data_IF_917249598616
#
_entry.id   IF_917249598616
#
_cell.length_a   1.000
_cell.length_b   1.000
_cell.length_c   1.000
_cell.angle_alpha   90.00
_cell.angle_beta   90.00
_cell.angle_gamma   90.00
#
_symmetry.space_group_name_H-M   'P 1'
#
loop_
_entity.id
_entity.type
_entity.pdbx_description
1 polymer ?
#
# COMPACT_ATOMS: atom_id res chain seq x y z
N UNK A 1 23.73 -17.81 -13.01
CA UNK A 1 25.43 -17.54 -12.34
C UNK A 1 25.34 -16.02 -12.20
N UNK A 2 24.81 -15.51 -10.70
CA UNK A 2 25.11 -14.41 -10.78
C UNK A 2 26.32 -13.81 -10.79
N UNK A 3 27.40 -12.89 -11.09
CA UNK A 3 28.22 -12.41 -10.63
C UNK A 3 28.19 -11.17 -9.74
N UNK A 4 28.79 -11.61 -8.47
CA UNK A 4 28.87 -11.01 -7.49
C UNK A 4 30.15 -9.52 -7.55
N UNK A 5 29.90 -8.51 -7.96
CA UNK A 5 30.84 -7.49 -7.71
C UNK A 5 31.49 -7.45 -6.62
N UNK A 6 32.34 -7.20 -6.53
CA UNK A 6 33.22 -6.91 -4.63
C UNK A 6 33.57 -5.60 -4.58
N UNK A 7 33.09 -4.74 -5.26
CA UNK A 7 33.36 -3.56 -5.18
C UNK A 7 31.90 -3.05 -4.42
N UNK A 8 31.82 -2.97 -3.44
CA UNK A 8 30.44 -2.59 -2.80
C UNK A 8 29.24 -1.33 -3.20
N UNK A 9 28.79 -1.30 -3.78
CA UNK A 9 28.38 0.38 -4.19
C UNK A 9 27.01 0.19 -4.72
N UNK A 10 26.50 -1.18 -5.48
CA UNK A 10 25.73 -1.22 -5.81
C UNK A 10 25.00 -2.37 -5.31
N UNK A 11 23.87 -2.61 -4.53
CA UNK A 11 22.83 -3.79 -3.87
C UNK A 11 22.02 -4.00 -5.13
N UNK A 12 21.71 -3.57 -6.15
CA UNK A 12 20.76 -4.48 -7.52
C UNK A 12 20.66 -5.22 -7.88
N UNK A 13 20.16 -6.30 -7.40
CA UNK A 13 19.85 -7.94 -8.27
C UNK A 13 19.09 -7.12 -9.01
N UNK A 14 20.29 -6.92 -10.73
CA UNK A 14 19.46 -6.61 -12.02
C UNK A 14 18.75 -8.38 -12.62
N UNK A 15 17.63 -8.47 -12.57
CA UNK A 15 17.64 -9.83 -13.48
C UNK A 15 16.87 -9.47 -14.76
N UNK A 16 17.56 -9.79 -15.46
CA UNK A 16 17.21 -9.76 -16.95
C UNK A 16 15.47 -9.75 -16.99
N UNK A 17 15.48 -9.31 -18.08
CA UNK A 17 13.47 -10.06 -19.15
C UNK A 17 13.78 -11.55 -19.08
N UNK A 18 12.49 -11.62 -18.57
CA UNK A 18 12.31 -13.09 -18.88
C UNK A 18 11.14 -13.33 -19.57
N UNK A 19 11.60 -14.21 -20.39
CA UNK A 19 10.20 -14.58 -21.40
C UNK A 19 8.68 -14.78 -20.75
N UNK A 20 7.90 -14.39 -21.61
CA UNK A 20 6.22 -14.30 -21.17
C UNK A 20 5.84 -15.75 -20.18
N UNK A 21 5.58 -15.41 -18.86
CA UNK A 21 5.31 -16.85 -18.42
C UNK A 21 6.20 -17.61 -17.28
N UNK A 22 7.18 -16.92 -17.29
CA UNK A 22 8.71 -16.94 -16.24
C UNK A 22 8.48 -16.58 -15.47
N UNK A 23 8.80 -17.45 -14.06
CA UNK A 23 8.92 -16.26 -12.64
C UNK A 23 10.18 -16.83 -12.00
N UNK A 24 10.97 -15.12 -11.44
CA UNK A 24 12.09 -15.18 -10.26
C UNK A 24 11.75 -15.36 -9.04
N UNK A 25 12.25 -16.67 -8.49
CA UNK A 25 12.29 -16.86 -7.22
C UNK A 25 13.57 -16.32 -6.47
N UNK A 26 13.16 -15.11 -5.51
CA UNK A 26 14.17 -14.54 -5.04
C UNK A 26 13.82 -14.46 -3.14
N UNK A 27 14.89 -15.06 -2.63
CA UNK A 27 14.38 -15.66 -0.91
C UNK A 27 15.84 -14.55 -0.47
N UNK A 28 15.03 -13.03 -0.12
CA UNK A 28 15.86 -12.22 0.60
C UNK A 28 15.36 -11.21 1.54
N UNK A 29 16.44 -10.97 2.71
CA UNK A 29 16.10 -10.02 3.89
C UNK A 29 17.34 -8.56 3.92
N UNK A 30 16.83 -7.44 3.58
CA UNK A 30 17.65 -6.35 3.86
C UNK A 30 17.77 -5.25 4.63
N UNK A 31 18.60 -5.00 5.70
CA UNK A 31 18.75 -3.73 6.59
C UNK A 31 19.85 -2.69 5.40
N UNK A 32 19.41 -2.00 5.20
CA UNK A 32 20.64 -0.78 4.62
C UNK A 32 21.01 0.24 5.08
N UNK A 33 22.14 0.14 5.89
CA UNK A 33 22.72 1.41 6.65
C UNK A 33 23.44 2.66 6.02
N UNK A 34 23.40 2.74 4.13
CA UNK A 34 23.73 3.31 3.36
C UNK A 34 23.45 4.86 3.66
N UNK A 35 24.37 5.97 3.91
CA UNK A 35 23.84 7.36 3.75
C UNK A 35 24.38 8.21 2.40
N UNK A 36 24.93 7.72 1.33
CA UNK A 36 25.56 8.58 -0.14
C UNK A 36 24.58 9.22 -0.24
N UNK A 37 24.69 10.59 -0.43
CA UNK A 37 23.55 11.22 -1.19
C UNK A 37 23.88 11.53 -2.95
N UNK A 38 24.71 10.34 -3.83
CA UNK A 38 24.86 10.22 -4.99
C UNK A 38 23.63 10.03 -5.63
N UNK A 39 23.04 11.25 -6.23
CA UNK A 39 22.01 11.13 -7.64
C UNK A 39 21.47 9.93 -8.21
N UNK A 40 20.03 9.67 -7.03
CA UNK A 40 19.09 8.56 -7.57
C UNK A 40 18.39 7.13 -7.83
N UNK A 41 19.99 6.57 -7.22
CA UNK A 41 20.11 5.55 -7.16
C UNK A 41 19.23 4.86 -5.90
N UNK A 42 17.87 4.27 -5.69
CA UNK A 42 17.41 4.05 -4.75
C UNK A 42 18.01 2.03 -4.82
N UNK A 43 18.05 2.03 -2.87
CA UNK A 43 18.47 0.07 -2.98
C UNK A 43 16.97 -0.54 -3.31
N UNK A 44 17.31 -2.12 -3.90
CA UNK A 44 15.79 -2.46 -4.14
C UNK A 44 15.90 -3.82 -5.33
N UNK A 45 14.96 -4.27 -5.28
CA UNK A 45 14.49 -5.58 -6.30
C UNK A 45 13.65 -4.87 -7.53
N UNK A 46 14.22 -5.21 -8.88
CA UNK A 46 13.81 -4.76 -10.05
C UNK A 46 13.74 -5.33 -11.06
N UNK A 47 12.61 -5.71 -11.52
CA UNK A 47 12.22 -6.16 -12.63
C UNK A 47 11.58 -5.21 -13.96
N UNK A 48 12.44 -4.01 -14.83
CA UNK A 48 12.36 -3.34 -15.58
C UNK A 48 12.75 -3.42 -16.58
N UNK A 49 11.32 -2.73 -17.72
CA UNK A 49 11.85 -3.06 -19.06
C UNK A 49 11.83 -1.29 -19.46
N UNK A 50 12.85 -1.15 -20.57
CA UNK A 50 12.91 0.30 -20.87
C UNK A 50 12.44 -0.03 -22.66
N UNK A 51 12.18 -1.18 -22.90
CA UNK A 51 11.37 -1.01 -24.47
C UNK A 51 10.31 -1.66 -24.62
N UNK A 52 9.53 -1.73 -25.60
CA UNK A 52 8.35 -1.83 -26.12
C UNK A 52 7.21 -3.09 -25.32
N UNK A 53 8.53 -4.14 -24.73
CA UNK A 53 7.84 -5.17 -24.60
C UNK A 53 7.31 -5.12 -23.04
N UNK A 54 6.39 -5.93 -22.34
CA UNK A 54 5.97 -6.26 -20.42
C UNK A 54 7.18 -6.16 -20.19
N UNK A 55 7.11 -5.75 -19.04
CA UNK A 55 8.26 -6.10 -17.43
C UNK A 55 7.79 -7.40 -17.07
N UNK A 56 8.54 -8.06 -16.52
CA UNK A 56 8.65 -9.71 -15.92
C UNK A 56 8.13 -9.28 -14.69
N UNK A 57 6.75 -10.25 -14.23
CA UNK A 57 6.86 -10.46 -12.67
C UNK A 57 7.73 -10.82 -11.79
N UNK A 58 7.23 -10.53 -10.37
CA UNK A 58 8.44 -10.65 -9.21
C UNK A 58 7.21 -11.43 -8.27
N UNK A 59 7.97 -12.27 -7.81
CA UNK A 59 7.60 -13.89 -6.62
C UNK A 59 8.25 -13.61 -5.24
N UNK A 60 7.94 -13.04 -4.45
CA UNK A 60 8.80 -12.78 -2.80
C UNK A 60 8.26 -13.94 -2.02
N UNK A 61 8.63 -14.52 -1.50
CA UNK A 61 7.93 -15.68 -0.64
C UNK A 61 9.25 -16.02 0.87
N UNK A 62 8.00 -14.98 1.84
CA UNK A 62 8.74 -14.77 2.58
C UNK A 62 7.84 -14.46 4.12
N UNK A 63 7.27 -14.89 5.26
CA UNK A 63 6.95 -14.15 6.08
C UNK A 63 7.29 -12.80 6.54
N UNK A 64 8.21 -12.44 6.27
CA UNK A 64 8.35 -10.89 6.61
C UNK A 64 9.61 -10.36 5.53
N UNK A 65 8.87 -9.49 4.92
CA UNK A 65 9.43 -8.55 4.24
C UNK A 65 10.04 -6.66 5.13
N UNK A 66 11.23 -6.50 4.81
CA UNK A 66 11.45 -5.19 5.42
C UNK A 66 12.16 -3.93 4.26
N UNK A 67 11.12 -3.60 3.60
CA UNK A 67 12.04 -2.33 2.81
C UNK A 67 11.79 -0.69 3.08
N UNK A 68 12.65 -0.66 3.41
CA UNK A 68 13.16 0.48 4.52
C UNK A 68 14.30 1.50 3.61
N UNK A 69 14.57 2.48 4.30
CA UNK A 69 14.87 3.41 3.74
C UNK A 69 15.36 4.35 2.54
N UNK A 70 14.27 4.59 1.73
CA UNK A 70 13.70 4.72 0.10
C UNK A 70 13.85 3.59 -0.11
N UNK A 71 14.29 2.23 0.10
CA UNK A 71 14.10 1.21 -0.98
C UNK A 71 13.30 0.78 -2.09
N UNK A 72 13.01 0.69 -2.64
CA UNK A 72 12.06 -0.21 -3.63
C UNK A 72 11.93 -1.49 -4.37
N UNK A 73 10.99 -2.26 -3.97
CA UNK A 73 10.76 -3.37 -4.75
C UNK A 73 9.66 -3.21 -5.97
N UNK A 74 9.73 -3.27 -7.07
CA UNK A 74 9.57 -2.76 -8.34
C UNK A 74 9.25 -3.41 -9.79
N UNK A 75 8.63 -3.49 -10.66
CA UNK A 75 8.30 -4.10 -11.32
C UNK A 75 7.73 -2.73 -12.51
N UNK A 76 8.65 -2.49 -13.56
CA UNK A 76 8.18 -1.24 -14.12
C UNK A 76 8.30 -1.26 -15.61
N UNK A 77 7.24 -0.90 -16.19
CA UNK A 77 7.60 -0.40 -17.77
C UNK A 77 7.63 1.02 -18.26
N UNK A 78 8.54 1.46 -18.68
CA UNK A 78 8.92 2.73 -18.70
C UNK A 78 8.49 3.09 -20.46
N UNK A 79 8.07 2.20 -21.44
CA UNK A 79 7.49 2.14 -22.73
C UNK A 79 6.29 1.55 -22.89
N UNK A 80 5.68 0.96 -23.96
CA UNK A 80 4.43 0.82 -24.20
C UNK A 80 3.84 -0.28 -23.98
N UNK A 81 4.97 -1.40 -23.36
CA UNK A 81 4.62 -2.21 -22.45
C UNK A 81 3.47 -2.78 -21.46
N UNK A 82 2.75 -3.63 -21.11
CA UNK A 82 2.37 -3.32 -19.54
C UNK A 82 3.94 -3.94 -18.60
N UNK A 83 3.15 -3.41 -17.43
CA UNK A 83 4.10 -3.43 -16.36
C UNK A 83 3.79 -5.00 -15.41
N UNK A 84 4.81 -5.24 -15.20
CA UNK A 84 4.15 -7.13 -14.80
C UNK A 84 4.02 -7.19 -13.04
N UNK A 85 3.43 -8.03 -12.78
CA UNK A 85 2.72 -8.66 -11.23
C UNK A 85 3.84 -8.58 -10.31
N UNK A 86 3.75 -8.53 -9.07
CA UNK A 86 4.22 -8.41 -7.71
C UNK A 86 3.42 -9.50 -7.13
N UNK A 87 3.82 -10.72 -6.47
CA UNK A 87 3.32 -11.58 -5.69
C UNK A 87 4.03 -11.34 -4.69
N UNK A 88 3.58 -11.52 -3.27
CA UNK A 88 3.95 -11.54 -2.08
C UNK A 88 3.19 -12.40 -1.35
N UNK A 89 3.88 -13.51 -0.58
CA UNK A 89 3.18 -14.28 0.33
C UNK A 89 4.32 -15.59 1.36
N UNK A 90 4.00 -16.21 2.48
CA UNK A 90 5.24 -16.50 2.87
C UNK A 90 5.11 -17.58 2.73
N UNK A 91 6.83 -18.41 3.32
CA UNK A 91 6.98 -19.79 2.41
C UNK A 91 5.86 -20.60 3.06
N UNK A 92 6.08 -21.70 2.61
CA UNK A 92 5.15 -23.00 2.73
C UNK A 92 5.17 -23.53 4.26
N UNK A 93 4.15 -23.44 5.00
CA UNK A 93 4.25 -23.68 6.06
C UNK A 93 4.10 -22.76 7.36
N UNK A 94 4.21 -21.08 7.12
CA UNK A 94 4.11 -19.98 7.05
C UNK A 94 2.64 -19.51 7.15
N UNK A 95 2.00 -18.97 8.14
CA UNK A 95 0.51 -18.46 7.94
C UNK A 95 0.53 -17.13 7.86
N UNK A 96 1.43 -16.12 7.92
CA UNK A 96 1.69 -14.62 8.45
C UNK A 96 2.36 -14.08 7.79
N UNK A 97 2.60 -12.94 6.93
CA UNK A 97 3.24 -11.76 6.34
C UNK A 97 2.98 -10.66 7.28
N UNK A 98 4.06 -10.20 7.47
CA UNK A 98 4.38 -8.71 7.72
C UNK A 98 5.27 -7.96 6.83
N UNK A 99 4.94 -7.25 6.64
CA UNK A 99 5.36 -6.14 5.34
C UNK A 99 5.69 -5.02 6.54
N UNK A 100 6.87 -4.46 6.59
CA UNK A 100 7.62 -3.23 7.11
C UNK A 100 8.02 -2.42 5.97
N UNK A 101 7.37 -0.71 5.38
CA UNK A 101 7.95 -0.34 5.06
C UNK A 101 8.44 1.85 5.94
N UNK A 102 9.46 1.32 5.97
CA UNK A 102 10.06 2.31 7.21
C UNK A 102 10.74 3.42 6.08
N UNK A 103 11.35 4.51 6.24
CA UNK A 103 11.54 5.77 5.74
C UNK A 103 11.66 5.62 4.39
N UNK A 104 10.33 6.04 4.08
CA UNK A 104 9.79 6.11 2.67
C UNK A 104 10.37 4.27 1.84
N UNK A 105 9.83 3.44 2.23
CA UNK A 105 9.99 1.79 1.54
C UNK A 105 8.98 1.83 0.72
N UNK A 106 9.12 1.33 -0.44
CA UNK A 106 7.96 1.32 -1.71
C UNK A 106 7.77 -0.07 -2.34
N UNK A 107 6.65 -0.14 -2.95
CA UNK A 107 6.81 -1.83 -3.33
C UNK A 107 5.67 -1.43 -4.92
N UNK A 108 6.00 -1.01 -5.59
CA UNK A 108 5.31 -0.75 -6.51
C UNK A 108 5.10 -1.72 -8.09
N UNK A 109 4.02 -1.31 -8.61
CA UNK A 109 3.89 -2.03 -10.04
C UNK A 109 3.30 -0.99 -11.16
N UNK A 110 4.29 -0.69 -11.61
CA UNK A 110 3.50 0.54 -12.43
C UNK A 110 4.27 0.83 -13.85
N UNK A 111 3.45 1.46 -14.56
CA UNK A 111 3.91 2.31 -16.30
C UNK A 111 3.79 3.45 -15.84
N UNK A 112 4.68 3.78 -16.75
CA UNK A 112 4.88 5.37 -17.34
C UNK A 112 4.81 5.86 -18.50
N UNK A 113 4.17 4.85 -19.72
CA UNK A 113 4.19 5.55 -20.65
C UNK A 113 2.70 4.83 -21.45
N UNK A 114 2.62 3.87 -22.50
CA UNK A 114 1.06 3.37 -22.31
C UNK A 114 0.37 2.04 -21.79
N UNK A 115 1.14 1.68 -21.10
CA UNK A 115 0.94 0.38 -20.96
C UNK A 115 0.06 0.74 -19.56
N UNK A 116 -0.92 -1.14 -19.26
CA UNK A 116 -1.71 -0.92 -18.01
C UNK A 116 -0.15 -1.06 -17.02
N UNK A 117 -0.84 -0.44 -15.86
CA UNK A 117 -0.42 -0.87 -14.51
C UNK A 117 -0.61 -2.08 -14.38
N UNK A 118 0.68 -2.56 -13.47
CA UNK A 118 0.71 -4.04 -12.66
C UNK A 118 0.15 -4.32 -11.32
N UNK A 119 -0.92 -5.33 -11.49
CA UNK A 119 -0.88 -5.94 -10.40
C UNK A 119 -0.29 -6.27 -9.05
N UNK A 120 -0.32 -6.22 -7.89
CA UNK A 120 0.37 -6.69 -6.89
C UNK A 120 -0.75 -7.63 -5.71
N UNK A 121 -0.17 -8.77 -5.17
CA UNK A 121 -0.87 -9.32 -4.99
C UNK A 121 -0.37 -10.25 -3.43
N UNK A 122 -1.38 -9.59 -2.48
CA UNK A 122 -0.55 -9.79 -0.88
C UNK A 122 -1.71 -11.55 -0.61
N UNK A 123 -1.00 -12.57 -0.19
CA UNK A 123 -1.27 -13.81 0.36
C UNK A 123 -0.87 -13.74 1.67
N UNK A 124 -1.41 -14.54 2.78
CA UNK A 124 -1.32 -15.09 3.75
C UNK A 124 -2.88 -15.85 4.81
N UNK A 125 -2.43 -17.03 4.67
CA UNK A 125 -3.86 -17.51 5.69
C UNK A 125 -4.20 -17.50 6.89
N UNK A 126 -3.44 -16.42 7.86
CA UNK A 126 -3.66 -16.11 8.97
C UNK A 126 -3.88 -14.67 8.98
N UNK A 127 -2.98 -13.47 8.56
CA UNK A 127 -2.81 -12.15 8.91
C UNK A 127 -2.09 -12.01 7.96
N UNK A 128 -2.11 -10.83 7.33
CA UNK A 128 -1.42 -9.61 6.50
C UNK A 128 -1.06 -8.70 7.39
N UNK A 129 0.00 -7.89 8.10
CA UNK A 129 -0.08 -6.88 8.75
C UNK A 129 1.48 -5.69 7.57
N UNK A 130 0.53 -4.58 6.80
CA UNK A 130 1.60 -3.79 6.85
C UNK A 130 1.72 -2.35 7.67
N UNK A 131 3.04 -2.14 8.02
CA UNK A 131 3.35 -1.44 9.01
C UNK A 131 4.11 -0.28 7.81
N UNK A 132 3.96 1.18 7.62
CA UNK A 132 4.33 1.94 7.71
C UNK A 132 5.22 2.25 8.73
N UNK A 133 6.64 3.49 8.34
CA UNK A 133 6.81 4.04 10.18
C UNK A 133 7.20 5.51 9.39
N UNK A 134 7.14 5.96 8.42
CA UNK A 134 6.83 7.48 8.32
C UNK A 134 6.30 8.42 9.30
N UNK A 135 6.88 9.64 9.83
CA UNK A 135 6.20 10.43 10.20
C UNK A 135 6.04 11.67 9.59
N UNK A 136 6.14 11.56 7.98
CA UNK A 136 5.42 13.03 7.46
C UNK A 136 5.02 12.27 5.62
N UNK A 137 4.35 13.14 5.51
CA UNK A 137 3.29 12.82 3.66
C UNK A 137 4.85 11.79 3.02
N UNK A 138 5.70 12.28 2.67
CA UNK A 138 7.00 12.32 2.03
C UNK A 138 7.65 10.78 2.41
N UNK A 139 7.54 10.95 4.09
CA UNK A 139 8.57 9.51 4.77
C UNK A 139 7.42 8.29 4.67
N UNK A 140 5.76 8.45 4.03
CA UNK A 140 5.37 7.32 4.01
C UNK A 140 5.71 5.77 3.47
N UNK A 141 5.36 4.67 3.66
CA UNK A 141 5.58 3.44 3.33
C UNK A 141 4.42 3.43 2.03
N UNK A 142 4.85 2.94 1.35
CA UNK A 142 3.28 2.46 0.13
C UNK A 142 4.03 1.10 -0.68
N UNK A 143 2.65 0.59 -1.03
CA UNK A 143 2.24 -0.46 -2.13
C UNK A 143 1.34 0.34 -2.95
N UNK A 144 1.93 0.56 -4.10
CA UNK A 144 1.08 1.14 -5.53
C UNK A 144 1.28 -0.04 -6.69
N UNK A 145 0.14 -0.31 -7.34
CA UNK A 145 -0.08 -0.63 -8.51
C UNK A 145 -0.74 0.82 -9.54
N UNK A 146 0.11 1.73 -9.12
CA UNK A 146 -0.21 2.67 -10.15
C UNK A 146 0.23 3.50 -11.92
N UNK A 147 -0.27 4.01 -12.26
CA UNK A 147 0.33 4.39 -13.62
C UNK A 147 -0.24 5.49 -13.90
N UNK A 148 1.23 6.54 -14.37
CA UNK A 148 0.78 7.81 -15.26
C UNK A 148 0.76 7.82 -16.38
N UNK A 149 0.57 6.44 -16.84
CA UNK A 149 0.37 6.36 -18.69
C UNK A 149 -1.14 6.51 -18.86
N UNK A 150 -1.31 6.17 -20.26
CA UNK A 150 -2.50 6.39 -21.11
C UNK A 150 -3.69 5.09 -20.42
N UNK A 151 -3.34 4.38 -20.08
CA UNK A 151 -4.06 3.33 -19.72
C UNK A 151 -4.41 3.01 -18.16
N UNK A 152 -5.05 1.72 -17.96
CA UNK A 152 -5.77 2.08 -16.76
C UNK A 152 -4.23 1.28 -15.67
N UNK A 153 -4.55 2.25 -14.16
CA UNK A 153 -3.89 1.30 -13.80
C UNK A 153 -3.96 -0.37 -12.96
N UNK A 154 -3.30 -0.73 -12.64
CA UNK A 154 -3.13 -2.02 -11.68
C UNK A 154 -4.02 -2.59 -10.59
N UNK A 155 -4.28 -3.44 -10.37
CA UNK A 155 -5.16 -3.99 -9.47
C UNK A 155 -4.45 -4.26 -8.12
N UNK A 156 -4.86 -4.03 -7.31
CA UNK A 156 -4.24 -5.20 -5.41
C UNK A 156 -5.35 -5.68 -4.87
N UNK A 157 -4.72 -6.85 -4.74
CA UNK A 157 -5.12 -8.54 -4.54
C UNK A 157 -4.73 -8.44 -2.74
N UNK A 158 -5.77 -8.53 -1.41
CA UNK A 158 -5.72 -9.03 -0.76
C UNK A 158 -6.46 -9.99 0.14
N UNK A 159 -5.16 -11.40 0.23
CA UNK A 159 -6.34 -12.59 1.08
C UNK A 159 -5.74 -12.88 2.15
N UNK A 160 -6.62 -12.57 3.38
CA UNK A 160 -5.88 -13.14 4.33
C UNK A 160 -7.22 -13.35 5.30
N UNK A 161 -6.82 -14.17 6.65
CA UNK A 161 -7.97 -13.95 7.53
C UNK A 161 -8.23 -12.39 8.57
N UNK A 162 -6.89 -11.74 8.93
CA UNK A 162 -6.78 -10.46 9.43
C UNK A 162 -5.92 -9.69 8.57
N UNK A 163 -6.35 -8.42 8.03
CA UNK A 163 -5.19 -7.30 7.35
C UNK A 163 -4.90 -6.59 8.45
N UNK A 164 -4.04 -6.21 8.76
CA UNK A 164 -4.23 -4.73 9.34
C UNK A 164 -3.07 -3.69 8.75
N UNK A 165 -3.05 -2.48 8.63
CA UNK A 165 -2.64 -1.82 7.76
C UNK A 165 -2.13 -0.37 9.08
N UNK A 166 -1.23 0.00 8.98
CA UNK A 166 -0.75 0.75 10.31
C UNK A 166 0.47 1.82 9.85
N UNK A 167 0.60 2.61 10.89
CA UNK A 167 2.33 3.58 10.56
C UNK A 167 2.10 4.38 9.51
N UNK A 168 0.99 4.97 8.79
CA UNK A 168 0.91 5.56 7.97
C UNK A 168 1.59 5.03 6.21
N UNK A 169 1.18 3.69 6.58
CA UNK A 169 0.97 2.88 5.50
C UNK A 169 0.06 2.94 4.41
N UNK A 170 0.06 3.44 3.13
CA UNK A 170 -0.85 3.78 2.49
C UNK A 170 -0.29 2.53 1.04
N UNK A 171 -1.61 1.50 0.61
CA UNK A 171 -1.70 0.88 -0.16
C UNK A 171 -2.99 1.70 -1.27
N UNK A 172 -2.02 1.94 -2.64
CA UNK A 172 -2.69 2.61 -3.36
C UNK A 172 -2.91 2.12 -4.94
N UNK A 173 -3.89 2.39 -6.02
CA UNK A 173 -3.98 1.79 -7.26
C UNK A 173 -4.17 3.05 -8.26
N UNK A 174 -4.31 4.23 -7.52
CA UNK A 174 -4.57 5.68 -8.18
C UNK A 174 -3.38 5.89 -10.08
N UNK A 175 -4.15 6.51 -10.53
CA UNK A 175 -3.86 7.10 -11.67
C UNK A 175 -3.92 8.57 -11.70
N UNK A 176 -3.01 8.92 -11.99
CA UNK A 176 -2.77 10.57 -12.13
C UNK A 176 -2.73 10.94 -13.67
N UNK A 177 -3.24 10.28 -14.52
CA UNK A 177 -3.30 10.56 -15.95
C UNK A 177 -4.61 10.92 -16.27
N UNK A 178 -4.61 12.04 -17.26
CA UNK A 178 -5.62 13.12 -17.79
C UNK A 178 -5.94 12.18 -18.87
N UNK A 179 -5.53 10.85 -19.14
CA UNK A 179 -5.96 10.93 -20.56
C UNK A 179 -7.72 9.73 -20.48
N UNK A 180 -8.66 10.24 -20.97
CA UNK A 180 -9.94 9.90 -21.05
C UNK A 180 -10.00 7.76 -20.86
N UNK A 181 -8.48 7.60 -21.13
CA UNK A 181 -8.61 6.31 -21.18
C UNK A 181 -8.28 5.39 -19.97
N UNK A 182 -7.17 6.24 -19.45
CA UNK A 182 -7.07 5.57 -18.02
C UNK A 182 -7.23 5.85 -16.52
N UNK A 183 -8.28 4.57 -16.46
CA UNK A 183 -8.81 4.58 -15.11
C UNK A 183 -7.62 4.14 -14.10
N UNK A 184 -8.31 4.71 -12.79
CA UNK A 184 -8.02 4.00 -11.27
C UNK A 184 -8.24 2.35 -11.48
N UNK A 185 -7.23 2.01 -10.72
CA UNK A 185 -7.40 0.27 -10.47
C UNK A 185 -8.30 0.45 -9.26
N UNK A 186 -8.47 -1.10 -8.81
CA UNK A 186 -9.05 -1.69 -8.06
C UNK A 186 -8.79 -2.20 -7.30
N UNK A 187 -9.19 -2.22 -5.97
CA UNK A 187 -8.54 -2.91 -4.72
C UNK A 187 -9.44 -3.94 -4.17
N UNK A 188 -9.31 -5.43 -3.87
CA UNK A 188 -9.54 -5.95 -3.53
C UNK A 188 -9.21 -7.01 -2.31
N UNK A 189 -10.48 -7.04 -1.09
CA UNK A 189 -9.92 -7.18 0.38
C UNK A 189 -10.53 -8.70 0.62
N UNK A 190 -9.90 -9.68 0.63
CA UNK A 190 -10.96 -10.90 1.00
C UNK A 190 -10.53 -11.01 3.03
N UNK A 191 -10.90 -10.75 3.35
CA UNK A 191 -10.69 -10.92 5.12
C UNK A 191 -11.90 -10.66 5.96
N UNK A 192 -11.94 -11.57 6.63
CA UNK A 192 -12.78 -11.53 8.35
C UNK A 192 -12.88 -9.96 8.84
N UNK A 193 -11.35 -9.80 8.70
CA UNK A 193 -10.88 -8.57 9.73
C UNK A 193 -10.16 -8.07 9.12
N UNK A 194 -10.27 -6.26 9.40
CA UNK A 194 -9.74 -5.48 8.54
C UNK A 194 -9.50 -4.31 9.66
N UNK A 195 -8.57 -3.92 9.98
CA UNK A 195 -7.54 -2.67 11.02
C UNK A 195 -6.96 -2.05 10.16
N UNK A 196 -7.69 -0.52 10.25
CA UNK A 196 -6.80 0.64 9.29
C UNK A 196 -6.23 1.41 11.27
N UNK A 197 -5.44 1.16 10.91
CA UNK A 197 -4.76 2.33 12.11
C UNK A 197 -3.75 3.79 11.65
N UNK A 198 -4.26 4.63 11.93
CA UNK A 198 -3.33 6.07 11.36
C UNK A 198 -3.93 6.79 10.66
N UNK A 199 -3.76 8.21 10.61
CA UNK A 199 -4.28 9.69 9.50
C UNK A 199 -3.72 9.08 7.94
N UNK A 200 -2.76 8.15 8.31
CA UNK A 200 -2.51 7.83 6.88
C UNK A 200 -2.34 6.89 5.78
N UNK A 201 -2.76 5.85 6.98
CA UNK A 201 -2.75 4.24 6.86
C UNK A 201 -4.17 4.29 6.07
N UNK A 202 -3.99 3.62 5.09
CA UNK A 202 -5.51 2.70 4.19
C UNK A 202 -4.97 2.39 3.11
N UNK A 203 -6.45 1.82 2.61
CA UNK A 203 -6.82 1.21 0.80
C UNK A 203 -7.28 2.42 0.22
N UNK A 204 -6.24 2.90 -0.74
CA UNK A 204 -6.82 4.03 -1.76
C UNK A 204 -6.97 3.85 -3.51
N UNK A 205 -8.27 3.45 -3.76
CA UNK A 205 -8.63 3.63 -5.03
C UNK A 205 -8.72 4.64 -5.72
N UNK A 206 -7.98 5.94 -5.14
CA UNK A 206 -8.46 7.13 -5.92
C UNK A 206 -7.95 7.41 -6.83
N UNK A 207 -8.59 8.76 -7.59
CA UNK A 207 -7.46 9.19 -8.70
C UNK A 207 -7.55 10.64 -8.95
N UNK A 208 -6.39 11.17 -9.32
CA UNK A 208 -6.59 12.57 -9.57
C UNK A 208 -6.40 13.29 -11.15
N UNK A 209 -6.70 12.08 -11.87
CA UNK A 209 -7.32 12.20 -13.31
C UNK A 209 -8.35 13.07 -14.00
N UNK A 210 -8.43 12.96 -15.05
CA UNK A 210 -9.96 13.10 -15.78
C UNK A 210 -10.82 11.99 -15.96
N UNK A 211 -10.33 10.77 -15.19
CA UNK A 211 -10.95 9.53 -15.63
C UNK A 211 -11.98 9.11 -14.59
N UNK A 212 -12.71 7.78 -14.24
CA UNK A 212 -13.29 7.15 -12.85
C UNK A 212 -12.24 6.92 -12.35
N UNK A 213 -12.53 7.03 -10.62
CA UNK A 213 -11.69 6.33 -9.46
C UNK A 213 -11.36 4.71 -9.74
N UNK A 214 -10.80 3.95 -8.94
CA UNK A 214 -10.87 2.62 -8.97
C UNK A 214 -12.10 2.20 -8.07
N UNK A 215 -12.68 1.24 -8.11
CA UNK A 215 -13.28 0.33 -6.66
C UNK A 215 -12.56 -0.44 -5.61
N UNK A 216 -13.38 -0.65 -4.57
CA UNK A 216 -12.73 -1.41 -3.85
C UNK A 216 -13.83 -2.60 -3.02
N UNK A 217 -13.18 -3.54 -3.00
CA UNK A 217 -14.61 -4.55 -2.90
C UNK A 217 -14.33 -5.14 -1.43
N UNK A 218 -14.73 -5.14 -0.58
CA UNK A 218 -14.20 -5.96 1.23
C UNK A 218 -15.36 -6.93 1.18
N UNK A 219 -14.93 -8.43 1.42
CA UNK A 219 -15.66 -8.99 1.73
C UNK A 219 -14.85 -10.47 2.59
N UNK A 220 -15.97 -11.43 3.56
CA UNK A 220 -14.69 -12.15 4.10
C UNK A 220 -14.33 -13.13 3.29
N UNK A 221 -13.25 -13.79 4.23
CA UNK A 221 -12.24 -14.85 3.51
C UNK A 221 -12.88 -15.82 3.40
N UNK A 222 -12.47 -16.45 1.93
CA UNK A 222 -13.19 -17.54 1.36
C UNK A 222 -14.79 -17.73 2.01
N UNK A 223 -14.68 -18.73 2.98
CA UNK A 223 -16.17 -18.98 3.31
C UNK A 223 -16.70 -18.43 4.58
N UNK A 224 -16.17 -17.22 5.23
CA UNK A 224 -16.20 -15.76 5.86
C UNK A 224 -17.81 -15.75 5.59
N UNK A 225 -18.20 -15.84 6.79
CA UNK A 225 -19.99 -15.54 7.03
C UNK A 225 -19.95 -13.57 7.74
N UNK A 226 -18.93 -13.52 7.68
CA UNK A 226 -18.99 -11.71 8.68
C UNK A 226 -17.42 -11.14 8.30
N UNK A 227 -17.82 -9.57 8.20
CA UNK A 227 -16.50 -9.12 7.96
C UNK A 227 -16.46 -7.53 9.05
N UNK A 228 -15.44 -7.40 9.74
CA UNK A 228 -15.03 -6.99 11.07
C UNK A 228 -14.25 -5.63 10.26
N UNK A 229 -14.47 -4.40 9.75
CA UNK A 229 -13.73 -3.26 9.89
C UNK A 229 -13.35 -2.19 11.09
N UNK A 230 -12.20 -2.02 11.84
CA UNK A 230 -11.63 -1.39 12.77
C UNK A 230 -11.07 -0.28 11.98
N UNK A 231 -11.46 1.24 12.63
CA UNK A 231 -10.85 2.20 11.65
C UNK A 231 -10.29 2.79 13.65
N UNK A 232 -8.85 3.11 13.53
CA UNK A 232 -8.48 3.97 14.57
C UNK A 232 -7.84 5.42 14.11
N UNK A 233 -7.50 6.28 14.75
CA UNK A 233 -6.83 7.35 14.71
C UNK A 233 -6.35 8.10 13.18
N UNK A 234 -7.65 8.39 12.46
CA UNK A 234 -8.24 8.48 11.50
C UNK A 234 -7.60 8.21 10.11
N UNK A 235 -7.37 6.55 10.12
CA UNK A 235 -7.51 5.73 9.19
C UNK A 235 -8.61 5.71 8.37
N UNK A 236 -8.14 5.31 6.59
CA UNK A 236 -9.03 5.37 5.64
C UNK A 236 -9.10 4.40 4.76
N UNK A 237 -10.05 4.29 4.11
CA UNK A 237 -10.40 3.09 3.25
C UNK A 237 -11.17 4.56 2.05
N UNK A 238 -10.57 4.67 1.02
CA UNK A 238 -11.35 5.75 -0.14
C UNK A 238 -11.24 5.38 -1.60
N UNK A 239 -12.26 5.30 -2.35
CA UNK A 239 -12.76 5.29 -3.82
C UNK A 239 -12.66 6.67 -4.14
N UNK A 240 -12.09 8.17 -3.19
CA UNK A 240 -12.53 9.07 -3.79
C UNK A 240 -11.91 9.61 -4.93
N UNK A 241 -12.54 10.58 -6.03
CA UNK A 241 -11.75 11.57 -6.80
C UNK A 241 -11.29 12.80 -6.78
N UNK A 242 -10.43 13.30 -6.47
CA UNK A 242 -9.36 14.68 -6.83
C UNK A 242 -9.71 15.31 -8.04
N UNK A 243 -9.70 14.55 -9.04
CA UNK A 243 -10.03 15.31 -10.47
C UNK A 243 -11.35 15.36 -10.70
N UNK A 244 -11.92 15.37 -11.98
CA UNK A 244 -12.55 15.74 -12.91
C UNK A 244 -13.14 14.33 -13.11
N UNK A 245 -12.74 13.50 -12.83
CA UNK A 245 -13.50 12.28 -13.62
C UNK A 245 -14.35 11.95 -12.08
N UNK A 246 -15.09 10.69 -12.34
CA UNK A 246 -16.09 10.43 -11.14
C UNK A 246 -15.39 9.65 -10.18
N UNK A 247 -15.96 9.77 -8.94
CA UNK A 247 -15.68 8.51 -8.03
C UNK A 247 -15.85 7.30 -7.92
N UNK A 248 -15.22 6.90 -7.76
CA UNK A 248 -14.83 4.78 -7.56
C UNK A 248 -15.96 3.78 -6.31
N UNK A 249 -16.55 3.01 -6.62
CA UNK A 249 -17.61 2.68 -5.78
C UNK A 249 -16.86 1.27 -4.24
N UNK A 250 -17.00 1.76 -3.20
CA UNK A 250 -16.62 1.00 -2.33
C UNK A 250 -17.74 -0.08 -1.96
N UNK A 251 -17.62 -1.46 -2.23
CA UNK A 251 -18.54 -2.58 -1.68
C UNK A 251 -17.90 -2.77 -0.66
N UNK A 252 -18.95 -3.09 0.77
CA UNK A 252 -18.69 -3.86 1.73
C UNK A 252 -19.63 -4.86 1.91
N UNK A 253 -19.68 -5.94 1.69
CA UNK A 253 -20.17 -7.28 1.77
C UNK A 253 -19.93 -8.40 2.38
N UNK A 254 -20.78 -8.93 3.52
CA UNK A 254 -20.65 -10.31 4.05
C UNK A 254 -22.21 -11.45 3.76
N UNK A 255 -21.99 -12.78 4.17
CA UNK A 255 -23.07 -13.19 3.75
C UNK A 255 -24.40 -13.13 5.10
N UNK A 256 -23.93 -13.05 6.57
CA UNK A 256 -24.14 -12.76 7.46
C UNK A 256 -24.24 -11.37 8.34
N UNK A 257 -22.72 -10.90 8.62
CA UNK A 257 -23.04 -9.43 8.88
C UNK A 257 -21.63 -8.59 8.59
N UNK A 258 -21.73 -7.17 8.17
CA UNK A 258 -20.88 -6.32 7.98
C UNK A 258 -20.81 -5.33 9.79
N UNK A 259 -19.75 -5.53 10.42
CA UNK A 259 -19.73 -4.49 11.29
C UNK A 259 -18.82 -3.77 11.23
N UNK A 260 -18.73 -2.31 11.20
CA UNK A 260 -17.37 -1.27 10.94
C UNK A 260 -17.37 -0.42 12.21
N UNK A 261 -16.35 0.08 12.61
CA UNK A 261 -16.07 0.46 14.43
C UNK A 261 -15.12 1.25 13.99
N UNK A 262 -15.85 2.54 14.82
CA UNK A 262 -14.66 4.16 14.52
C UNK A 262 -14.48 4.23 15.75
N UNK A 263 -13.01 4.61 16.84
CA UNK A 263 -12.75 5.07 17.74
C UNK A 263 -11.98 6.31 18.03
N UNK A 264 -12.53 7.18 17.67
CA UNK A 264 -12.66 8.60 18.40
C UNK A 264 -11.86 8.82 19.56
N UNK A 265 -10.79 9.18 19.73
CA UNK A 265 -9.97 9.30 20.65
C UNK A 265 -10.45 10.72 22.02
N UNK A 266 -11.52 10.49 22.85
CA UNK A 266 -11.91 11.81 23.64
C UNK A 266 -10.72 12.47 24.48
N UNK A 267 -10.07 13.30 23.76
CA UNK A 267 -9.36 13.90 24.83
C UNK A 267 -10.00 14.84 26.21
N UNK A 268 -9.89 13.91 27.45
CA UNK A 268 -11.01 14.79 28.50
C UNK A 268 -10.80 16.29 28.83
N UNK A 269 -11.91 17.41 28.57
CA UNK A 269 -11.73 18.44 28.50
C UNK A 269 -10.94 18.95 30.02
N UNK A 270 -9.95 19.02 30.03
CA UNK A 270 -9.16 19.98 30.96
C UNK A 270 -10.26 20.92 32.02
N UNK A 271 -10.74 20.61 32.82
CA UNK A 271 -11.87 21.97 33.64
C UNK A 271 -10.74 22.77 34.06
N UNK A 272 -10.72 24.24 33.42
CA UNK A 272 -9.85 25.04 34.27
C UNK A 272 -10.12 25.11 34.98
N UNK A 273 -9.75 24.95 36.74
CA UNK A 273 -10.40 25.43 37.87
C UNK A 273 -9.58 26.98 37.89
N UNK A 274 -10.13 28.00 37.81
CA UNK A 274 -9.60 29.06 38.30
C UNK A 274 -10.45 30.28 37.83
N UNK A 275 -11.48 30.79 38.77
CA UNK A 275 -12.30 31.95 38.74
C UNK A 275 -12.31 31.34 40.32
N UNK A 276 -11.49 32.01 41.69
CA UNK A 276 -12.16 32.91 42.83
C UNK A 276 -12.99 34.12 42.58
N UNK A 277 -14.16 33.81 43.02
CA UNK A 277 -14.94 35.23 42.86
C UNK A 277 -14.90 35.14 44.62
N UNK A 278 -14.51 35.74 44.94
CA UNK A 278 -14.66 36.23 46.99
C UNK A 278 -15.62 37.15 46.72
N UNK A 279 -16.72 37.25 47.22
CA UNK A 279 -17.82 38.03 47.45
C UNK A 279 -18.77 38.16 49.21
N UNK A 280 -17.90 38.64 49.88
CA UNK A 280 -18.05 38.84 51.56
C UNK A 280 -19.29 39.90 51.56
N UNK A 281 -20.61 39.32 51.81
CA UNK A 281 -21.36 40.20 52.37
C UNK A 281 -21.95 40.01 54.33
N UNK A 282 -21.62 41.03 55.02
CA UNK A 282 -21.98 40.54 56.59
C UNK A 282 -23.75 41.18 56.59
N UNK A 283 -24.23 40.46 57.81
CA UNK A 283 -25.49 41.33 57.83
C UNK A 283 -25.77 42.50 58.43
N UNK A 284 -26.72 43.22 58.04
CA UNK A 284 -26.87 44.60 59.07
C UNK A 284 -27.94 44.20 60.05
N UNK A 285 -28.20 44.87 60.83
CA UNK A 285 -29.42 44.15 61.94
C UNK A 285 -30.64 45.10 61.59
#
# INVERSE_FOLDING_TARGET
MSRFDPQGVNNAIEVPPLAAGDTYQLQASFDNRNTNPNQGATSGFFARTAGSGSAGSMSLNTPQLSVTNRAQVSVETISNGDAGDITIEPFDGERTLAINLDRSGTISASTSSSGRGGNIQLMAPQSITVEGRGTTVEGRGTISAETSGTNAAGNLDIDTQELTIRGNARLSTSTTSDNSSASGGNISVDANQINVFGRNSGLFAETSGATGAGNLTLQPYRRGETLTINFRSEGAISAATSGSGVGGTLIVSAPEAVTIRGMVRCLPRRLEQGMQESSSLTPTT
#
